data_IF_671262006614
#
_entry.id   IF_671262006614
#
_cell.length_a   1.000
_cell.length_b   1.000
_cell.length_c   1.000
_cell.angle_alpha   90.00
_cell.angle_beta   90.00
_cell.angle_gamma   90.00
#
_symmetry.space_group_name_H-M   'P 1'
#
loop_
_entity.id
_entity.type
_entity.pdbx_description
1 polymer ?
#
# COMPACT_ATOMS: atom_id res chain seq x y z
N UNK A 1 -11.82 -28.52 -28.15
CA UNK A 1 -12.28 -28.42 -26.56
C UNK A 1 -12.98 -26.87 -26.88
N UNK A 2 -14.07 -26.67 -25.90
CA UNK A 2 -15.05 -25.42 -26.33
C UNK A 2 -14.29 -24.43 -25.11
N UNK A 3 -13.92 -23.39 -25.96
CA UNK A 3 -13.33 -22.28 -24.93
C UNK A 3 -14.13 -21.42 -24.15
N UNK A 4 -13.86 -21.44 -22.73
CA UNK A 4 -14.59 -20.57 -22.24
C UNK A 4 -14.75 -19.50 -22.58
N UNK A 5 -16.22 -18.74 -22.41
CA UNK A 5 -16.37 -17.60 -23.00
C UNK A 5 -15.51 -16.76 -22.23
N UNK A 6 -14.44 -15.59 -23.03
CA UNK A 6 -13.57 -14.26 -22.36
C UNK A 6 -14.71 -13.39 -21.73
N UNK A 7 -15.97 -13.30 -21.94
CA UNK A 7 -16.88 -12.73 -21.18
C UNK A 7 -16.78 -12.77 -19.99
N UNK A 8 -17.15 -14.40 -19.62
CA UNK A 8 -17.38 -14.87 -18.61
C UNK A 8 -15.93 -14.52 -17.56
N UNK A 9 -14.26 -15.07 -18.34
CA UNK A 9 -13.37 -14.80 -17.77
C UNK A 9 -13.51 -13.59 -17.27
N UNK A 10 -13.49 -12.33 -17.92
CA UNK A 10 -12.93 -10.97 -17.54
C UNK A 10 -14.20 -10.62 -16.45
N UNK A 11 -15.55 -11.14 -15.94
CA UNK A 11 -16.29 -10.71 -14.91
C UNK A 11 -15.74 -11.30 -13.78
N UNK A 12 -15.46 -12.29 -14.36
CA UNK A 12 -14.73 -13.31 -12.75
C UNK A 12 -13.24 -12.69 -12.13
N UNK A 13 -12.45 -12.33 -13.32
CA UNK A 13 -11.43 -12.23 -13.05
C UNK A 13 -11.57 -10.89 -12.63
N UNK A 14 -12.31 -9.60 -12.57
CA UNK A 14 -12.13 -8.16 -12.32
C UNK A 14 -12.45 -8.29 -10.80
N UNK A 15 -13.22 -9.21 -10.14
CA UNK A 15 -13.75 -9.68 -9.08
C UNK A 15 -12.91 -10.24 -8.21
N UNK A 16 -11.74 -10.61 -8.34
CA UNK A 16 -10.54 -11.05 -7.87
C UNK A 16 -9.76 -10.45 -7.03
N UNK A 17 -9.30 -10.66 -5.29
CA UNK A 17 -8.17 -10.35 -4.75
C UNK A 17 -6.64 -9.83 -5.94
N UNK A 18 -6.13 -8.78 -5.48
CA UNK A 18 -4.95 -8.49 -6.38
C UNK A 18 -3.93 -10.03 -6.38
N UNK A 19 -4.12 -11.01 -5.54
CA UNK A 19 -3.31 -11.54 -5.38
C UNK A 19 -3.20 -12.79 -6.04
N UNK A 20 -5.05 -13.58 -6.22
CA UNK A 20 -5.67 -14.16 -6.88
C UNK A 20 -5.66 -13.59 -8.14
N UNK A 21 -5.31 -12.18 -8.74
CA UNK A 21 -5.59 -11.79 -10.01
C UNK A 21 -4.25 -11.69 -10.90
N UNK A 22 -2.82 -11.70 -9.99
CA UNK A 22 -1.73 -11.96 -10.69
C UNK A 22 -1.62 -13.65 -10.66
N UNK A 23 -1.76 -14.30 -10.01
CA UNK A 23 -1.89 -15.62 -10.53
C UNK A 23 -2.79 -16.04 -11.79
N UNK A 24 -4.03 -15.25 -12.26
CA UNK A 24 -4.39 -16.09 -13.31
C UNK A 24 -3.97 -15.13 -14.07
N UNK A 25 -3.32 -14.10 -14.51
CA UNK A 25 -2.40 -13.01 -15.13
C UNK A 25 -1.21 -14.15 -15.56
N UNK A 26 -1.05 -14.92 -14.85
CA UNK A 26 0.29 -15.61 -15.55
C UNK A 26 -0.50 -17.52 -16.11
N UNK A 27 -1.54 -17.74 -16.02
CA UNK A 27 -2.07 -19.11 -15.85
C UNK A 27 -1.97 -19.20 -18.09
N UNK A 28 -1.96 -18.47 -18.70
CA UNK A 28 -2.47 -18.53 -20.05
C UNK A 28 -2.22 -16.98 -21.05
N UNK A 29 -1.49 -17.24 -22.15
CA UNK A 29 -1.61 -15.70 -23.06
C UNK A 29 -3.25 -15.15 -23.10
N UNK A 30 -4.49 -16.30 -23.24
CA UNK A 30 -5.25 -15.10 -22.93
C UNK A 30 -5.66 -14.51 -21.81
N UNK A 31 -5.71 -15.44 -20.94
CA UNK A 31 -6.17 -14.69 -19.21
C UNK A 31 -5.04 -13.21 -19.61
N UNK A 32 -3.64 -13.76 -19.63
CA UNK A 32 -3.15 -12.65 -19.37
C UNK A 32 -3.55 -11.28 -20.17
N UNK A 33 -3.84 -11.48 -21.29
CA UNK A 33 -4.71 -10.26 -22.03
C UNK A 33 -5.85 -9.88 -21.04
N UNK A 34 -6.48 -10.68 -20.84
CA UNK A 34 -7.98 -10.40 -20.05
C UNK A 34 -7.84 -9.52 -18.92
N UNK A 35 -6.62 -9.71 -18.03
CA UNK A 35 -6.12 -9.18 -17.20
C UNK A 35 -5.19 -7.53 -17.66
N UNK A 36 -5.04 -7.73 -18.59
CA UNK A 36 -3.77 -6.24 -19.17
C UNK A 36 -5.47 -5.65 -19.98
N UNK A 37 -6.55 -6.13 -20.27
CA UNK A 37 -7.37 -5.50 -20.38
C UNK A 37 -8.36 -4.74 -19.07
N UNK A 38 -8.57 -5.91 -17.69
CA UNK A 38 -8.83 -5.16 -16.81
C UNK A 38 -7.95 -3.59 -15.91
N UNK A 39 -6.92 -4.35 -16.04
CA UNK A 39 -5.47 -2.98 -16.06
C UNK A 39 -4.93 -2.40 -17.44
N UNK A 40 -6.14 -1.33 -17.81
CA UNK A 40 -5.77 -1.03 -19.14
C UNK A 40 -5.43 0.37 -18.73
N UNK A 41 -6.04 0.95 -17.68
CA UNK A 41 -6.09 2.46 -16.84
C UNK A 41 -4.57 2.43 -16.04
N UNK A 42 -4.61 3.81 -15.53
CA UNK A 42 -4.08 4.38 -14.49
C UNK A 42 -5.08 3.81 -13.21
N UNK A 43 -4.64 3.34 -11.83
CA UNK A 43 -5.53 3.14 -10.60
C UNK A 43 -4.74 3.83 -9.11
N UNK A 44 -5.07 4.28 -8.71
CA UNK A 44 -4.53 4.15 -6.89
C UNK A 44 -5.56 3.49 -6.51
N UNK A 45 -4.82 2.50 -5.02
CA UNK A 45 -5.70 1.91 -4.35
C UNK A 45 -5.19 2.59 -2.66
N UNK A 46 -5.60 3.01 -2.21
CA UNK A 46 -5.56 3.78 -1.02
C UNK A 46 -6.38 3.52 0.11
N UNK A 47 -5.65 3.28 1.89
CA UNK A 47 -6.47 3.09 2.89
C UNK A 47 -5.02 3.43 3.98
N UNK A 48 -6.65 3.88 5.13
CA UNK A 48 -6.01 4.55 6.21
C UNK A 48 -6.10 3.27 7.57
N UNK A 49 -5.40 3.27 8.64
CA UNK A 49 -5.36 2.73 10.00
C UNK A 49 -5.14 3.27 11.22
N UNK A 50 -5.93 3.74 11.82
CA UNK A 50 -5.66 4.33 13.07
C UNK A 50 -5.79 3.52 13.86
N UNK A 51 -5.55 2.23 13.93
CA UNK A 51 -5.85 1.01 14.76
C UNK A 51 -4.46 0.90 16.09
N UNK A 52 -4.49 0.77 17.41
CA UNK A 52 -4.12 0.97 18.06
C UNK A 52 -2.47 -0.03 18.04
N UNK A 53 -2.49 -1.15 17.83
CA UNK A 53 -1.57 -2.06 17.35
C UNK A 53 -1.65 -1.63 15.90
N UNK A 54 0.08 -0.95 15.57
CA UNK A 54 0.44 -0.61 14.51
C UNK A 54 0.92 -1.99 13.32
N UNK A 55 1.36 -3.26 14.03
CA UNK A 55 0.96 -4.41 13.16
C UNK A 55 -0.44 -4.60 12.42
N UNK A 56 -1.32 -4.51 13.39
CA UNK A 56 -2.77 -4.71 12.90
C UNK A 56 -3.03 -3.49 11.62
N UNK A 57 -2.29 -2.43 12.14
CA UNK A 57 -2.96 -1.29 11.22
C UNK A 57 -2.34 -1.60 9.87
N UNK A 58 -1.28 -1.96 9.87
CA UNK A 58 -0.39 -2.46 8.02
C UNK A 58 -0.99 -3.57 8.06
N UNK A 59 -1.21 -4.25 8.49
CA UNK A 59 -2.08 -5.54 7.68
C UNK A 59 -3.45 -5.14 7.35
N UNK A 60 -4.13 -4.53 7.70
CA UNK A 60 -5.36 -3.81 7.41
C UNK A 60 -5.25 -2.70 6.10
N UNK A 61 -4.51 -2.15 5.94
CA UNK A 61 -4.43 -1.42 4.97
C UNK A 61 -3.60 -2.09 3.62
N UNK A 62 -2.98 -2.78 3.77
CA UNK A 62 -2.63 -4.24 3.10
C UNK A 62 -3.31 -4.66 2.36
N UNK A 63 -4.64 -5.34 3.20
CA UNK A 63 -5.84 -5.96 2.95
C UNK A 63 -6.55 -5.29 1.82
N UNK A 64 -7.00 -4.04 2.38
CA UNK A 64 -7.76 -3.23 1.84
C UNK A 64 -7.18 -3.13 0.75
N UNK A 65 -6.29 -2.45 0.44
CA UNK A 65 -5.41 -2.11 -1.31
C UNK A 65 -5.19 -3.10 -2.00
N UNK A 66 -5.07 -4.25 -1.58
CA UNK A 66 -5.02 -5.40 -2.43
C UNK A 66 -6.42 -6.07 -2.58
N UNK A 67 -7.85 -5.83 -2.11
CA UNK A 67 -9.02 -6.19 -1.99
C UNK A 67 -9.76 -6.45 -3.25
N UNK A 68 -9.12 -5.58 -4.22
CA UNK A 68 -9.48 -5.61 -5.86
C UNK A 68 -8.28 -5.84 -6.64
N UNK A 69 -8.89 -5.85 -7.66
CA UNK A 69 -7.30 -6.43 -9.11
C UNK A 69 -6.06 -4.93 -8.87
N UNK A 70 -5.45 -5.15 -8.83
CA UNK A 70 -4.67 -4.05 -9.21
C UNK A 70 -2.62 -4.82 -9.56
N UNK A 71 -1.92 -3.98 -9.93
CA UNK A 71 -0.53 -4.74 -9.82
C UNK A 71 0.42 -3.67 -9.64
N UNK A 72 1.10 -3.29 -8.54
CA UNK A 72 1.94 -2.09 -7.88
C UNK A 72 2.53 -1.63 -8.98
N UNK A 73 2.70 -0.61 -9.88
CA UNK A 73 4.31 -0.05 -10.25
C UNK A 73 4.83 0.50 -9.10
N UNK A 74 4.00 1.31 -8.06
CA UNK A 74 4.72 1.93 -6.58
C UNK A 74 3.96 1.42 -5.43
N UNK A 75 4.29 1.71 -4.19
CA UNK A 75 3.46 2.16 -3.15
C UNK A 75 4.17 2.93 -2.27
N UNK A 76 3.32 3.94 -1.71
CA UNK A 76 3.87 4.90 -0.63
C UNK A 76 3.10 4.97 0.94
N UNK A 77 3.45 4.77 2.06
CA UNK A 77 3.23 4.39 3.46
C UNK A 77 3.76 5.70 4.14
N UNK A 78 2.89 6.66 4.61
CA UNK A 78 2.86 7.13 5.34
C UNK A 78 2.86 6.93 6.99
N UNK A 79 3.28 6.93 7.49
CA UNK A 79 3.14 6.69 9.22
C UNK A 79 2.81 8.00 10.34
N UNK A 80 2.23 8.11 10.85
CA UNK A 80 1.38 9.43 11.85
C UNK A 80 1.81 8.82 13.32
N UNK A 81 2.09 9.86 14.20
CA UNK A 81 2.04 10.02 15.84
C UNK A 81 2.84 9.06 15.76
N UNK A 82 3.46 9.38 17.81
CA UNK A 82 4.89 8.77 18.05
C UNK A 82 4.22 7.60 18.97
N UNK A 83 3.20 7.15 18.59
CA UNK A 83 3.01 5.66 19.15
C UNK A 83 3.05 4.45 17.99
N UNK A 84 3.28 5.33 16.98
CA UNK A 84 3.26 4.01 15.74
C UNK A 84 5.03 3.03 16.02
N UNK A 85 4.45 2.06 16.70
CA UNK A 85 5.71 0.80 17.70
C UNK A 85 6.61 0.45 16.35
N UNK A 86 5.86 0.20 15.48
CA UNK A 86 6.55 -0.45 14.43
C UNK A 86 7.60 0.27 13.61
N UNK A 87 9.09 -0.41 13.69
CA UNK A 87 10.39 0.25 12.54
C UNK A 87 10.11 0.50 11.40
N UNK A 88 10.57 1.29 10.56
CA UNK A 88 10.07 1.95 9.63
C UNK A 88 10.59 0.72 8.47
N UNK A 89 11.81 0.20 8.88
CA UNK A 89 12.44 -1.05 8.19
C UNK A 89 11.59 -2.47 8.05
N UNK A 90 10.69 -2.68 9.37
CA UNK A 90 10.12 -3.72 9.82
C UNK A 90 8.59 -3.66 8.54
N UNK A 91 8.16 -1.82 8.46
CA UNK A 91 7.18 -2.33 8.34
C UNK A 91 7.39 -1.93 6.68
N UNK A 92 8.96 -1.69 6.17
CA UNK A 92 9.07 -1.87 4.88
C UNK A 92 9.48 -2.92 4.29
N UNK A 93 10.10 -4.15 5.02
CA UNK A 93 9.82 -5.41 5.04
C UNK A 93 8.61 -6.11 4.54
N UNK A 94 7.78 -5.70 5.33
CA UNK A 94 6.42 -6.23 5.52
C UNK A 94 5.49 -5.87 4.10
N UNK A 95 5.86 -4.70 3.54
CA UNK A 95 4.92 -4.40 2.29
C UNK A 95 6.03 -4.82 0.93
N UNK A 96 7.41 -5.11 1.67
CA UNK A 96 7.83 -5.73 0.39
C UNK A 96 7.58 -7.15 0.13
N UNK A 97 7.34 -7.74 1.52
CA UNK A 97 6.80 -9.35 1.09
C UNK A 97 5.01 -8.96 0.59
N UNK A 98 4.80 -8.16 0.67
CA UNK A 98 3.09 -8.64 0.05
C UNK A 98 3.20 -7.74 -1.31
N UNK A 99 3.62 -6.73 -1.28
CA UNK A 99 3.55 -5.97 -2.94
C UNK A 99 4.30 -6.60 -3.81
N UNK A 100 5.65 -7.51 -3.37
CA UNK A 100 6.44 -7.91 -4.20
C UNK A 100 7.72 -6.89 -4.10
N UNK A 101 9.19 -8.00 -4.28
CA UNK A 101 10.42 -7.31 -3.51
C UNK A 101 10.61 -6.42 -4.98
N UNK A 102 10.29 -6.76 -6.29
CA UNK A 102 10.62 -5.41 -7.32
C UNK A 102 9.70 -4.33 -7.24
N UNK A 103 8.65 -4.22 -6.19
CA UNK A 103 7.94 -2.88 -6.58
C UNK A 103 8.69 -1.76 -5.62
N UNK A 104 8.95 -0.73 -6.11
CA UNK A 104 9.47 0.64 -5.57
C UNK A 104 9.08 1.05 -4.42
N UNK A 105 9.21 1.19 -2.43
CA UNK A 105 8.32 1.38 -1.69
C UNK A 105 8.28 2.59 -1.21
N UNK A 106 8.08 3.41 -0.84
CA UNK A 106 8.28 5.02 0.05
C UNK A 106 7.98 4.57 1.18
N UNK A 107 8.76 4.56 2.48
CA UNK A 107 7.58 4.79 3.26
C UNK A 107 8.54 5.93 4.64
N UNK A 108 7.64 6.37 4.90
CA UNK A 108 7.68 8.17 5.64
C UNK A 108 7.22 8.18 6.99
N UNK A 109 7.76 8.96 7.25
CA UNK A 109 7.29 9.52 8.99
C UNK A 109 6.52 10.81 8.71
N UNK A 110 5.39 11.26 8.84
CA UNK A 110 4.82 12.60 8.46
C UNK A 110 4.24 13.01 10.07
N UNK A 111 4.08 14.57 9.84
CA UNK A 111 3.33 15.53 10.86
C UNK A 111 1.82 15.16 11.25
N UNK A 112 1.47 14.59 9.85
CA UNK A 112 -0.03 14.60 9.94
C UNK A 112 -0.06 13.40 8.60
N UNK A 113 -1.36 12.78 8.63
CA UNK A 113 -1.99 11.65 7.64
C UNK A 113 -3.34 11.94 7.36
N UNK A 114 -3.61 11.49 6.04
CA UNK A 114 -5.03 11.87 5.82
C UNK A 114 -5.53 10.85 4.86
N UNK A 115 -6.56 10.21 4.89
CA UNK A 115 -7.02 9.25 4.24
C UNK A 115 -8.54 8.59 4.18
N UNK A 116 -9.08 8.08 3.90
CA UNK A 116 -10.45 6.48 3.92
C UNK A 116 -9.43 5.21 5.17
N UNK A 117 -10.13 5.87 6.04
CA UNK A 117 -10.67 4.72 6.98
C UNK A 117 -10.70 3.11 6.95
N UNK A 118 -10.18 2.26 7.15
CA UNK A 118 -10.10 0.63 6.44
C UNK A 118 -11.46 0.34 6.96
N UNK A 119 -12.31 0.08 8.13
CA UNK A 119 -12.93 0.02 8.67
C UNK A 119 -14.90 0.67 8.36
N UNK A 120 -14.66 2.32 8.27
CA UNK A 120 -15.76 2.48 7.78
C UNK A 120 -16.03 2.59 6.53
N UNK A 121 -14.75 2.98 6.00
CA UNK A 121 -14.43 3.99 4.27
C UNK A 121 -14.94 5.20 4.38
N UNK A 122 -14.98 5.72 5.74
CA UNK A 122 -14.93 7.41 6.04
C UNK A 122 -13.57 7.79 6.26
N UNK A 123 -13.37 9.11 5.57
CA UNK A 123 -12.01 10.08 5.26
C UNK A 123 -11.96 10.90 6.45
N UNK A 124 -10.68 10.37 6.95
CA UNK A 124 -10.48 11.28 7.84
C UNK A 124 -9.36 11.81 7.97
N UNK A 125 -8.66 13.04 8.73
CA UNK A 125 -7.53 13.32 8.72
C UNK A 125 -6.95 13.27 10.10
N UNK A 126 -5.78 13.29 10.14
CA UNK A 126 -5.30 13.12 11.98
C UNK A 126 -3.21 13.98 11.69
N UNK A 127 -3.31 14.64 12.56
CA UNK A 127 -1.70 15.74 12.50
C UNK A 127 -1.42 15.02 14.59
N UNK A 128 -0.37 14.96 14.21
CA UNK A 128 0.71 14.95 15.55
C UNK A 128 0.30 16.35 16.39
N UNK A 129 0.00 16.24 17.48
CA UNK A 129 -0.61 16.88 18.19
C UNK A 129 0.94 18.06 18.17
N UNK A 130 2.32 17.31 18.53
CA UNK A 130 3.15 18.17 18.64
C UNK A 130 3.68 19.22 17.90
N UNK A 131 3.14 18.99 16.12
CA UNK A 131 3.89 19.96 15.64
C UNK A 131 3.13 21.81 15.48
N UNK A 132 2.13 22.02 16.60
CA UNK A 132 2.06 23.43 16.52
C UNK A 132 2.01 23.86 18.24
N UNK A 133 2.12 23.49 19.47
CA UNK A 133 1.95 23.63 20.57
C UNK A 133 2.89 24.27 21.32
N UNK A 134 3.03 25.79 21.03
CA UNK A 134 3.79 26.72 21.97
C UNK A 134 2.22 27.10 23.02
N UNK A 135 2.94 26.13 24.18
CA UNK A 135 1.90 26.44 25.21
C UNK A 135 1.27 25.07 25.95
N UNK A 136 1.90 24.50 26.90
CA UNK A 136 1.22 24.06 28.68
C UNK A 136 -0.07 24.04 28.43
N UNK A 137 -0.65 23.16 27.26
CA UNK A 137 -1.66 22.06 27.93
C UNK A 137 -1.49 20.81 27.42
N UNK A 138 -1.13 20.10 28.43
CA UNK A 138 -0.87 18.49 27.88
C UNK A 138 -2.51 17.84 28.61
N UNK A 139 -3.56 18.50 27.73
CA UNK A 139 -5.01 16.78 27.28
C UNK A 139 -3.86 15.85 26.90
N UNK A 140 -4.49 14.92 28.02
CA UNK A 140 -4.06 14.04 27.23
C UNK A 140 -5.18 13.43 26.31
N UNK A 141 -5.07 14.26 25.11
CA UNK A 141 -5.68 13.80 23.26
C UNK A 141 -5.27 12.40 23.24
N UNK A 142 -5.84 11.70 23.05
CA UNK A 142 -5.32 9.86 22.34
C UNK A 142 -4.58 10.66 21.34
N UNK A 143 -3.37 10.58 21.03
CA UNK A 143 -2.51 11.15 19.51
C UNK A 143 -2.72 9.59 18.84
N UNK A 144 -3.56 9.72 17.75
CA UNK A 144 -4.06 9.16 16.59
C UNK A 144 -2.86 8.77 16.12
N UNK A 145 -2.69 7.64 16.39
CA UNK A 145 -0.89 6.98 15.83
C UNK A 145 -1.73 6.21 14.39
N UNK A 146 -1.37 5.95 13.43
CA UNK A 146 -2.08 5.37 12.39
C UNK A 146 -0.77 5.60 11.19
N UNK A 147 -1.06 4.80 9.82
CA UNK A 147 -0.60 4.60 8.77
C UNK A 147 -1.95 4.52 7.92
N UNK A 148 -0.98 5.33 6.47
CA UNK A 148 -1.90 5.35 5.03
C UNK A 148 -0.94 4.84 4.36
N UNK A 149 -1.33 3.88 3.57
CA UNK A 149 -0.84 3.02 2.08
C UNK A 149 -1.30 3.51 0.93
N UNK A 150 -1.16 3.70 -0.15
CA UNK A 150 -1.27 4.56 -1.32
C UNK A 150 -0.32 3.61 -2.63
N UNK A 151 -1.10 2.43 -3.29
CA UNK A 151 -0.29 1.63 -4.43
C UNK A 151 -1.05 1.99 -5.39
N UNK A 152 0.20 2.51 -6.37
CA UNK A 152 0.03 2.89 -7.77
C UNK A 152 -0.08 1.80 -8.50
N UNK A 153 -0.44 2.14 -9.88
CA UNK A 153 -0.50 1.19 -11.12
C UNK A 153 -0.64 2.24 -12.51
N UNK A 154 0.09 2.38 -13.07
CA UNK A 154 0.02 3.62 -14.05
C UNK A 154 0.78 3.15 -15.14
N UNK A 155 0.36 2.31 -15.93
CA UNK A 155 0.50 1.57 -17.22
C UNK A 155 1.50 2.37 -18.13
N UNK A 156 2.24 2.33 -18.53
CA UNK A 156 3.78 2.64 -19.18
C UNK A 156 4.61 3.82 -18.85
N UNK A 157 4.41 4.05 -17.61
CA UNK A 157 5.24 4.64 -16.61
C UNK A 157 6.26 3.47 -15.94
N UNK A 158 7.55 3.72 -16.42
CA UNK A 158 8.59 3.14 -15.49
C UNK A 158 8.98 3.66 -14.40
N UNK A 159 8.96 3.07 -13.04
CA UNK A 159 9.44 3.29 -12.18
C UNK A 159 11.28 2.56 -11.23
N UNK A 160 11.73 3.26 -11.08
CA UNK A 160 13.01 2.66 -10.43
C UNK A 160 13.20 3.19 -9.02
N UNK A 161 13.70 2.75 -8.15
CA UNK A 161 14.31 3.42 -7.03
C UNK A 161 15.61 3.32 -7.01
N UNK A 162 16.34 4.34 -7.34
CA UNK A 162 17.54 5.08 -6.95
C UNK A 162 17.82 5.76 -6.07
N UNK A 163 18.97 4.69 -5.11
CA UNK A 163 19.94 4.68 -4.05
C UNK A 163 20.55 5.86 -4.14
N UNK A 164 20.49 7.08 -3.26
CA UNK A 164 21.05 8.67 -3.35
C UNK A 164 22.86 8.77 -2.86
N UNK A 165 22.23 7.81 -1.80
CA UNK A 165 23.42 6.98 -0.59
C UNK A 165 24.43 5.72 -1.78
N UNK A 166 25.32 5.98 -1.36
CA UNK A 166 25.85 4.65 -2.19
C UNK A 166 26.20 3.75 -0.70
N UNK A 167 25.75 2.30 -0.99
CA UNK A 167 25.84 1.09 -0.17
C UNK A 167 27.50 1.32 0.82
N UNK A 168 27.66 1.97 1.90
CA UNK A 168 28.81 1.38 3.08
C UNK A 168 29.19 -0.03 2.68
N UNK A 169 30.24 -0.04 1.99
CA UNK A 169 31.07 -1.50 2.00
C UNK A 169 31.37 -2.08 3.25
N UNK A 170 30.68 -2.87 3.78
CA UNK A 170 30.59 -3.38 4.82
C UNK A 170 32.07 -4.46 4.17
N UNK A 171 33.26 -4.17 4.58
CA UNK A 171 34.58 -4.79 4.69
C UNK A 171 34.32 -6.05 5.65
N UNK A 172 33.94 -6.99 5.15
CA UNK A 172 34.22 -8.49 5.37
C UNK A 172 35.58 -9.03 5.71
N UNK A 173 36.06 -8.65 6.81
CA UNK A 173 37.22 -9.35 7.45
C UNK A 173 37.10 -10.50 7.34
#
# INVERSE_FOLDING_TARGET
>A
MESVNEDLVYHILKRLPAVSFASAACVSKSWNQICNRILSRPKFASAMSLHASSLIATQKVVEKVLSEPIRPDFAIANVAGNEFSLPMDAILEFLAAKLGSGTPIIVSSASGIMGTDVINDEFKEVMSVNAWSDGDEQEDMDVDSGIVLTVGFVPGLRVEAIPLLRPTKVNTL
#
